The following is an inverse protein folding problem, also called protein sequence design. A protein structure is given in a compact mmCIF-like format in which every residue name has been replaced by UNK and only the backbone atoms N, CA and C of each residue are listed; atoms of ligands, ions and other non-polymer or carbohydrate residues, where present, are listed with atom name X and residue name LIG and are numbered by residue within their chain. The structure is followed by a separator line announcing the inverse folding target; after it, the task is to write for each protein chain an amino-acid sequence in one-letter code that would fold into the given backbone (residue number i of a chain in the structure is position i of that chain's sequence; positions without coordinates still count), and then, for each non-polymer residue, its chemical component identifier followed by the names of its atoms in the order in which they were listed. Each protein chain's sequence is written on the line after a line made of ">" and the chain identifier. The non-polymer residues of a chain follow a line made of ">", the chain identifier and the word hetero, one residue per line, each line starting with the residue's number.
data_IF_388016229427
#
_entry.id   IF_388016229427
#
_cell.length_a   1.000
_cell.length_b   1.000
_cell.length_c   1.000
_cell.angle_alpha   90.00
_cell.angle_beta   90.00
_cell.angle_gamma   90.00
#
_symmetry.space_group_name_H-M   'P 1'
#
loop_
_entity.id
_entity.type
_entity.pdbx_description
1 polymer ?
#
# COMPACT_ATOMS: atom_id res chain seq x y z
N UNK A 1 -12.18 -2.84 17.08
CA UNK A 1 -11.20 -2.69 16.25
C UNK A 1 -10.71 -1.48 15.82
N UNK A 2 -9.81 -0.72 16.82
CA UNK A 2 -9.46 0.99 16.45
C UNK A 2 -8.28 1.07 16.08
N UNK A 3 -8.22 1.71 14.83
CA UNK A 3 -7.18 1.51 13.64
C UNK A 3 -6.07 2.04 13.99
N UNK A 4 -5.68 1.66 15.78
CA UNK A 4 -3.83 2.34 16.19
C UNK A 4 -3.21 1.29 16.60
N UNK A 5 -2.07 1.32 15.13
CA UNK A 5 -1.62 -0.06 15.82
C UNK A 5 -0.52 0.52 17.11
N UNK A 6 -0.29 1.01 17.74
CA UNK A 6 0.56 1.32 19.07
C UNK A 6 1.13 0.19 19.26
N UNK A 7 2.66 0.96 19.90
CA UNK A 7 3.39 -0.18 20.30
C UNK A 7 2.91 -0.83 21.88
N UNK A 8 2.59 -2.36 21.86
CA UNK A 8 1.67 -2.95 23.02
C UNK A 8 0.63 -3.49 23.20
N UNK A 9 -0.14 -3.04 21.82
CA UNK A 9 -1.70 -3.56 22.02
C UNK A 9 -2.33 -3.93 20.17
N UNK A 10 -1.61 -3.11 19.07
CA UNK A 10 -1.78 -3.23 17.88
C UNK A 10 -1.35 -4.73 17.34
N UNK A 11 -2.47 -5.54 16.84
CA UNK A 11 -1.83 -6.61 15.28
C UNK A 11 -1.40 -6.09 14.33
N UNK A 12 -0.86 -7.02 13.66
CA UNK A 12 -0.05 -6.36 12.52
C UNK A 12 -0.81 -5.28 11.34
N UNK A 13 -0.38 -4.19 10.75
CA UNK A 13 -1.17 -3.58 9.68
C UNK A 13 -2.03 -4.73 8.51
N UNK A 14 -3.30 -4.53 8.18
CA UNK A 14 -3.64 -5.63 7.55
C UNK A 14 -2.88 -5.62 6.02
N UNK A 15 -3.45 -6.98 5.07
CA UNK A 15 -3.51 -6.39 3.37
C UNK A 15 -3.30 -5.43 2.89
N UNK A 16 -2.54 -4.85 2.24
CA UNK A 16 -2.63 -3.58 1.59
C UNK A 16 -2.16 -2.51 2.00
N UNK A 17 -2.75 -2.45 3.05
CA UNK A 17 -1.63 -1.06 4.27
C UNK A 17 -0.34 -1.50 4.59
N UNK A 18 0.50 -0.29 4.80
CA UNK A 18 1.68 -0.42 5.77
C UNK A 18 1.84 0.53 6.94
N UNK A 19 2.46 0.04 8.07
CA UNK A 19 2.55 0.76 8.86
C UNK A 19 3.39 2.01 8.26
N UNK A 20 3.06 3.42 8.66
CA UNK A 20 3.99 4.42 8.32
C UNK A 20 4.66 5.01 10.04
N UNK A 21 5.55 5.38 10.08
CA UNK A 21 5.63 5.99 11.38
C UNK A 21 5.04 7.59 10.96
N UNK A 22 3.96 8.23 11.25
CA UNK A 22 3.90 9.61 11.19
C UNK A 22 5.12 10.17 12.49
N UNK A 23 5.90 11.33 11.91
CA UNK A 23 6.97 12.20 12.48
C UNK A 23 6.09 12.55 13.42
N UNK A 24 6.44 12.14 14.60
CA UNK A 24 6.35 13.19 16.04
C UNK A 24 5.12 14.03 16.09
N UNK A 25 3.76 13.79 16.02
CA UNK A 25 2.43 14.59 16.18
C UNK A 25 2.74 14.45 18.27
N UNK A 26 3.20 16.11 18.31
CA UNK A 26 3.34 16.39 19.58
C UNK A 26 1.53 16.07 19.93
N UNK A 27 1.68 15.33 20.53
CA UNK A 27 0.01 14.45 20.55
C UNK A 27 0.50 14.88 22.39
N UNK A 28 0.28 15.88 22.80
CA UNK A 28 0.06 16.63 24.00
C UNK A 28 -1.21 15.35 24.79
N UNK A 29 -0.77 14.30 24.98
CA UNK A 29 -1.79 13.56 25.07
C UNK A 29 -1.09 14.06 27.52
N UNK A 30 -2.30 14.67 27.81
CA UNK A 30 -2.60 15.26 29.20
C UNK A 30 -2.10 13.74 30.12
N UNK A 31 -0.90 13.63 29.99
CA UNK A 31 -0.23 12.74 30.97
C UNK A 31 0.27 13.79 32.23
N UNK A 32 -0.37 13.45 33.38
CA UNK A 32 0.06 13.71 34.40
C UNK A 32 1.72 12.78 34.63
N UNK A 33 2.77 13.65 33.78
CA UNK A 33 3.83 12.81 33.49
C UNK A 33 4.66 12.98 32.59
N UNK A 34 6.35 13.10 32.69
CA UNK A 34 7.35 13.15 31.68
C UNK A 34 7.02 12.96 30.95
N UNK A 35 7.14 13.59 29.27
CA UNK A 35 7.08 13.68 27.66
C UNK A 35 7.54 12.35 27.16
N UNK A 36 7.31 11.42 27.54
CA UNK A 36 7.09 10.39 26.37
C UNK A 36 6.94 10.05 25.25
N UNK A 37 8.24 10.77 24.24
CA UNK A 37 7.35 10.86 22.57
C UNK A 37 6.55 9.25 22.24
N UNK A 38 5.26 9.12 21.90
CA UNK A 38 4.67 8.18 21.46
C UNK A 38 4.62 8.26 19.76
N UNK A 39 5.35 7.50 19.30
CA UNK A 39 4.90 7.93 17.52
C UNK A 39 3.74 6.67 17.59
N UNK A 40 2.75 7.35 16.92
CA UNK A 40 1.64 6.12 16.59
C UNK A 40 2.31 5.90 15.08
N UNK A 41 1.73 4.57 15.12
CA UNK A 41 1.52 4.05 13.97
C UNK A 41 0.59 3.59 13.36
N UNK A 42 0.30 4.82 12.35
CA UNK A 42 -0.72 4.95 11.28
C UNK A 42 -0.98 3.50 10.23
N UNK A 43 -2.11 2.63 10.00
CA UNK A 43 -2.06 2.00 8.77
C UNK A 43 -2.39 3.22 7.69
N UNK A 44 -1.31 2.45 6.68
CA UNK A 44 -1.28 3.93 5.46
C UNK A 44 -1.30 2.85 4.06
N UNK A 45 -3.07 3.18 3.74
CA UNK A 45 -2.84 2.03 2.55
C UNK A 45 -2.15 2.23 1.28
N UNK A 46 -1.56 1.41 0.86
CA UNK A 46 -0.84 1.28 -0.73
C UNK A 46 -1.42 1.98 -2.01
N UNK A 47 -0.53 3.25 -2.67
CA UNK A 47 -0.92 3.89 -3.41
C UNK A 47 -1.71 2.52 -4.80
N UNK A 48 -2.10 3.38 -5.56
CA UNK A 48 -2.55 2.63 -6.77
C UNK A 48 -0.96 2.42 -7.66
N UNK A 49 -0.85 0.63 -8.21
CA UNK A 49 0.75 0.79 -8.77
C UNK A 49 1.02 -0.10 -7.23
N UNK A 50 0.96 -0.05 -6.58
CA UNK A 50 1.49 -0.82 -5.83
C UNK A 50 1.05 -1.58 -4.60
N UNK A 51 1.62 -2.91 -4.24
CA UNK A 51 0.70 -4.13 -3.43
C UNK A 51 1.77 -4.75 -2.01
N UNK A 52 1.14 -5.12 -0.87
CA UNK A 52 1.67 -5.97 -0.42
C UNK A 52 1.19 -7.38 -0.41
N UNK A 53 1.70 -8.32 -0.06
CA UNK A 53 1.32 -9.54 -0.44
C UNK A 53 1.25 -9.95 1.33
N UNK A 54 1.91 -9.36 2.28
CA UNK A 54 2.14 -9.84 3.25
C UNK A 54 1.32 -9.08 4.82
N UNK A 55 0.89 -9.24 5.49
CA UNK A 55 0.52 -8.61 6.45
C UNK A 55 1.70 -8.10 7.33
N UNK A 56 1.57 -6.65 7.62
CA UNK A 56 3.18 -5.92 8.96
C UNK A 56 3.92 -5.59 7.95
N UNK A 57 3.40 -5.30 6.80
CA UNK A 57 4.58 -4.54 5.48
C UNK A 57 4.67 -3.08 6.03
N UNK A 58 6.03 -3.31 5.78
CA UNK A 58 6.74 -1.52 5.88
C UNK A 58 6.42 -1.04 4.80
N UNK A 59 6.51 -1.70 3.45
CA UNK A 59 6.97 -0.53 2.41
C UNK A 59 5.95 -1.64 1.23
N UNK A 60 5.40 -0.69 0.57
CA UNK A 60 4.33 -1.09 -0.48
C UNK A 60 5.37 -1.49 -2.14
N UNK A 61 5.09 -2.62 -2.25
CA UNK A 61 6.17 -2.94 -3.56
C UNK A 61 5.76 -2.65 -4.96
N UNK A 62 6.50 -2.23 -5.87
CA UNK A 62 5.92 -1.64 -7.18
C UNK A 62 5.37 -3.19 -8.18
N UNK A 63 4.08 -2.23 -8.55
CA UNK A 63 3.26 -4.00 -9.23
C UNK A 63 4.57 -4.06 -10.59
N UNK A 64 4.23 -5.31 -10.47
CA UNK A 64 5.39 -5.82 -12.02
C UNK A 64 4.95 -5.51 -13.10
N UNK A 65 5.74 -5.61 -14.27
CA UNK A 65 5.20 -5.55 -15.54
C UNK A 65 4.46 -6.71 -15.91
N UNK A 66 2.91 -6.02 -17.08
CA UNK A 66 2.38 -7.20 -17.01
C UNK A 66 0.82 -7.33 -16.03
N UNK A 67 1.13 -6.70 -14.87
CA UNK A 67 0.18 -6.83 -14.28
C UNK A 67 -0.23 -5.20 -13.68
N UNK A 68 -1.31 -4.88 -13.13
CA UNK A 68 -1.69 -3.55 -12.55
C UNK A 68 -2.89 -4.03 -11.54
N UNK A 69 -2.31 -3.15 -10.04
CA UNK A 69 -2.22 -3.45 -8.42
C UNK A 69 -3.26 -1.98 -8.16
N UNK A 70 -4.31 -2.48 -7.55
CA UNK A 70 -5.23 -1.95 -6.71
C UNK A 70 -4.90 -0.60 -5.85
N UNK A 71 -5.71 -0.07 -5.23
CA UNK A 71 -4.98 0.65 -3.68
C UNK A 71 -5.55 -0.43 -2.27
N UNK A 72 -5.44 0.00 -1.35
CA UNK A 72 -6.28 0.26 0.27
C UNK A 72 -6.24 -1.88 0.08
N UNK A 73 -7.49 -2.37 0.35
CA UNK A 73 -7.40 -3.69 0.72
C UNK A 73 -7.82 -4.60 -0.22
N UNK A 74 -7.44 -4.09 -1.72
CA UNK A 74 -6.95 -4.95 -3.29
C UNK A 74 -5.90 -5.17 -3.21
N UNK A 75 -4.64 -3.46 -3.24
CA UNK A 75 -3.47 -3.87 -2.72
C UNK A 75 -2.77 -5.09 -2.43
N UNK A 76 -3.09 -6.19 -2.60
CA UNK A 76 -2.74 -7.57 -1.93
C UNK A 76 -2.16 -8.22 -2.96
N UNK A 77 -2.62 -8.06 -4.29
CA UNK A 77 -2.07 -8.76 -4.83
C UNK A 77 -1.73 -8.07 -6.47
N UNK A 78 -1.57 -8.39 -7.57
CA UNK A 78 -1.20 -7.75 -8.98
C UNK A 78 -1.91 -8.58 -9.37
N UNK A 79 -3.08 -7.74 -10.55
CA UNK A 79 -4.03 -8.50 -11.17
C UNK A 79 -3.94 -8.03 -12.78
N UNK A 80 -3.77 -9.23 -13.94
CA UNK A 80 -3.02 -9.19 -14.93
C UNK A 80 -3.83 -8.21 -16.25
N UNK A 81 -2.84 -8.09 -16.44
CA UNK A 81 -3.69 -6.19 -17.82
C UNK A 81 -4.21 -7.26 -18.51
N UNK A 82 -5.50 -6.39 -19.00
CA UNK A 82 -6.55 -6.82 -20.03
C UNK A 82 -5.84 -6.85 -21.33
N UNK A 83 -6.48 -8.23 -22.29
CA UNK A 83 -6.00 -7.88 -23.60
C UNK A 83 -6.11 -6.86 -24.64
N UNK A 84 -5.26 -6.58 -24.97
CA UNK A 84 -5.51 -4.84 -25.93
C UNK A 84 -4.91 -3.96 -25.04
N UNK A 85 -4.81 -4.37 -23.53
CA UNK A 85 -3.42 -2.91 -23.54
C UNK A 85 -2.45 -3.63 -22.76
N UNK A 86 -1.41 -2.67 -22.51
CA UNK A 86 -0.06 -3.00 -21.83
C UNK A 86 0.21 -2.18 -20.42
N UNK A 87 0.62 -2.70 -19.32
CA UNK A 87 1.15 -2.51 -17.95
C UNK A 87 2.64 -2.53 -17.94
N UNK A 88 2.87 -1.21 -17.73
CA UNK A 88 4.76 -1.00 -17.32
C UNK A 88 4.33 -1.43 -15.94
N UNK A 89 5.23 -1.70 -15.52
CA UNK A 89 5.77 -1.26 -13.76
C UNK A 89 5.48 -0.30 -13.17
N UNK A 90 4.32 -0.47 -12.06
CA UNK A 90 3.99 0.70 -11.14
C UNK A 90 2.22 0.77 -11.81
N UNK A 91 1.80 -0.20 -12.43
CA UNK A 91 0.40 -0.04 -13.39
C UNK A 91 -0.76 0.17 -12.51
N UNK A 92 -1.35 1.06 -12.01
CA UNK A 92 -3.03 1.61 -11.55
C UNK A 92 -3.88 0.75 -12.09
N UNK A 93 -4.77 1.67 -11.93
CA UNK A 93 -6.15 1.74 -12.66
C UNK A 93 -5.75 1.87 -14.33
N UNK A 94 -4.80 2.76 -14.35
CA UNK A 94 -4.73 3.28 -15.79
C UNK A 94 -4.23 2.37 -16.76
N UNK A 95 -4.81 1.21 -17.49
CA UNK A 95 -4.21 0.90 -18.41
C UNK A 95 -3.84 1.81 -20.01
N UNK A 96 -2.85 1.29 -20.19
CA UNK A 96 -2.66 1.90 -21.48
C UNK A 96 -2.86 1.52 -23.04
N UNK A 97 -3.93 1.33 -23.51
CA UNK A 97 -4.08 0.84 -24.51
C UNK A 97 -2.76 0.57 -25.89
N UNK A 98 -3.09 -0.59 -26.02
CA UNK A 98 -2.21 -0.82 -27.74
C UNK A 98 -2.24 0.27 -28.60
N UNK A 99 -1.28 0.59 -29.54
CA UNK A 99 -1.78 1.12 -30.53
C UNK A 99 -2.34 0.43 -31.68
N UNK A 100 -2.94 0.37 -32.78
CA UNK A 100 -3.75 0.16 -33.55
C UNK A 100 -2.21 -0.87 -34.60
N UNK A 101 -2.74 -2.53 -34.72
CA UNK A 101 -1.54 -3.01 -35.39
C UNK A 101 -0.37 -3.60 -34.40
N UNK A 102 -0.52 -3.30 -32.78
CA UNK A 102 0.42 -3.82 -32.13
C UNK A 102 0.21 -4.65 -31.40
N UNK A 103 0.76 -5.61 -30.85
CA UNK A 103 0.26 -6.39 -29.76
C UNK A 103 1.05 -6.45 -28.30
N UNK A 104 0.78 -6.59 -27.34
CA UNK A 104 0.99 -6.42 -25.73
C UNK A 104 2.18 -8.09 -25.85
N UNK A 105 3.48 -8.64 -25.53
CA UNK A 105 3.81 -9.37 -25.50
C UNK A 105 4.33 -10.12 -24.38
N UNK A 106 3.48 -9.93 -23.79
CA UNK A 106 3.56 -9.82 -21.65
C UNK A 106 2.43 -10.80 -21.77
N UNK A 107 2.13 -12.24 -21.98
CA UNK A 107 1.54 -13.20 -21.90
C UNK A 107 2.12 -14.12 -20.87
#
# INVERSE_FOLDING_TARGET
>A
CKHNCSIGQGGPCPLGYICKQTTTTTVTVTVKGPTTIVGSIIPSPCPAGTYTPTVGASVCTTCPAGYYCLSGDLATKPLLCRPGHFCPPGTGLVLRTCPPGSYSPVS
#
